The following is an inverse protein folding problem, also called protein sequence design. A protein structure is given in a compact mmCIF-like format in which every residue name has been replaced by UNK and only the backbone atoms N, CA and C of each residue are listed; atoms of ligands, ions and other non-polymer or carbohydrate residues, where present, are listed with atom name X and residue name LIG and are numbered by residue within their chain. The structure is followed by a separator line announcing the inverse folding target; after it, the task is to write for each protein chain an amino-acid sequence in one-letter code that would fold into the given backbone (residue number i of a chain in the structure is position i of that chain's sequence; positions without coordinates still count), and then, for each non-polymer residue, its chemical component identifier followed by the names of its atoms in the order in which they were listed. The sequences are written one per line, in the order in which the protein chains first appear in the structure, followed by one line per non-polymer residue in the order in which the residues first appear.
data_IF_527637657569
#
_entry.id   IF_527637657569
#
_cell.length_a   1.000
_cell.length_b   1.000
_cell.length_c   1.000
_cell.angle_alpha   90.00
_cell.angle_beta   90.00
_cell.angle_gamma   90.00
#
_symmetry.space_group_name_H-M   'P 1'
#
loop_
_entity.id
_entity.type
_entity.pdbx_description
1 polymer ?
#
# COMPACT_ATOMS: atom_id res chain seq x y z
N UNK A 1 18.26 -24.57 -8.57
CA UNK A 1 17.31 -25.00 -7.98
C UNK A 1 16.16 -25.51 -8.06
N UNK A 2 15.69 -26.06 -7.47
CA UNK A 2 14.16 -26.52 -7.48
C UNK A 2 13.15 -25.30 -7.00
N UNK A 3 11.93 -24.51 -7.60
CA UNK A 3 11.84 -23.68 -7.39
C UNK A 3 10.41 -23.73 -6.55
N UNK A 4 10.20 -24.97 -6.19
CA UNK A 4 9.38 -25.61 -5.50
C UNK A 4 8.76 -24.63 -3.99
N UNK A 5 7.92 -24.23 -4.02
CA UNK A 5 7.51 -23.36 -2.47
C UNK A 5 6.44 -24.27 -2.00
N UNK A 6 6.60 -24.37 -0.33
CA UNK A 6 5.67 -24.34 0.35
C UNK A 6 4.45 -23.97 0.45
N UNK A 7 4.30 -22.41 0.79
CA UNK A 7 3.32 -21.80 1.12
C UNK A 7 3.50 -20.83 0.24
N UNK A 8 2.40 -20.27 -0.15
CA UNK A 8 1.84 -19.16 -0.88
C UNK A 8 2.98 -17.57 0.02
N UNK A 9 2.99 -17.64 1.52
CA UNK A 9 3.20 -16.72 2.00
C UNK A 9 4.80 -16.35 1.80
N UNK A 10 5.54 -17.08 1.03
CA UNK A 10 7.19 -17.57 0.54
C UNK A 10 7.00 -16.27 -0.47
N UNK A 11 6.15 -16.15 -1.52
CA UNK A 11 5.74 -14.98 -2.55
C UNK A 11 5.46 -13.63 -1.89
N UNK A 12 5.60 -13.32 -1.15
CA UNK A 12 5.19 -12.35 -0.19
C UNK A 12 6.53 -11.35 0.12
N UNK A 13 6.74 -10.27 -1.19
CA UNK A 13 7.74 -9.47 -1.08
C UNK A 13 8.79 -10.05 -2.06
N UNK A 14 10.05 -9.78 -2.32
CA UNK A 14 11.21 -10.12 -3.14
C UNK A 14 10.58 -9.29 -4.69
N UNK A 15 9.71 -7.89 -4.33
CA UNK A 15 8.72 -7.59 -5.92
C UNK A 15 9.76 -6.67 -6.38
N UNK A 16 10.17 -7.36 -8.08
CA UNK A 16 10.92 -6.42 -9.04
C UNK A 16 11.09 -4.80 -9.25
N UNK A 17 11.68 -3.84 -9.57
CA UNK A 17 11.93 -2.89 -9.92
C UNK A 17 11.58 -2.93 -11.65
N UNK A 18 10.62 -2.28 -11.92
CA UNK A 18 10.42 -2.14 -13.54
C UNK A 18 11.47 -0.82 -13.69
N UNK A 19 12.04 -0.49 -15.03
CA UNK A 19 12.59 0.44 -15.34
C UNK A 19 11.86 1.11 -16.43
N UNK A 20 10.72 1.91 -16.18
CA UNK A 20 10.18 2.94 -16.80
C UNK A 20 10.30 3.74 -17.72
N UNK A 21 11.09 3.44 -18.85
CA UNK A 21 12.07 4.09 -19.59
C UNK A 21 11.09 4.52 -20.93
N UNK A 22 9.97 3.89 -21.24
CA UNK A 22 9.37 4.28 -22.23
C UNK A 22 8.04 5.46 -21.77
N UNK A 23 7.76 4.93 -20.23
CA UNK A 23 7.07 6.01 -19.34
C UNK A 23 7.46 7.13 -19.83
N UNK A 24 8.51 7.19 -19.60
CA UNK A 24 9.59 8.30 -19.13
C UNK A 24 10.29 9.08 -20.25
N UNK A 25 10.07 8.64 -21.72
CA UNK A 25 10.32 9.11 -22.64
C UNK A 25 9.04 9.57 -23.36
N UNK A 26 8.03 9.36 -23.34
CA UNK A 26 6.70 9.49 -23.92
C UNK A 26 6.17 10.74 -22.96
N UNK A 27 6.51 10.69 -21.32
CA UNK A 27 6.55 11.90 -20.75
C UNK A 27 7.34 13.37 -21.14
N UNK A 28 8.87 13.21 -21.81
CA UNK A 28 9.42 14.01 -22.23
C UNK A 28 10.38 14.29 -21.29
N UNK A 29 10.19 13.19 -20.58
CA UNK A 29 11.03 12.83 -19.24
C UNK A 29 12.88 12.65 -20.38
N UNK A 30 14.13 13.15 -19.53
CA UNK A 30 15.58 12.81 -20.49
C UNK A 30 16.21 13.12 -19.10
N UNK A 31 17.57 12.10 -19.16
CA UNK A 31 18.73 12.45 -18.05
C UNK A 31 17.84 12.32 -16.47
N UNK A 32 16.92 10.90 -16.55
CA UNK A 32 16.24 11.00 -15.37
C UNK A 32 16.16 9.42 -15.47
N UNK A 33 16.69 8.41 -14.02
CA UNK A 33 16.10 7.18 -14.43
C UNK A 33 15.16 6.76 -13.67
N UNK A 34 13.47 6.24 -14.33
CA UNK A 34 12.33 6.07 -13.32
C UNK A 34 12.55 4.57 -13.08
N UNK A 35 12.56 4.09 -11.66
CA UNK A 35 11.85 2.64 -11.32
C UNK A 35 11.09 2.38 -10.51
N UNK A 36 10.05 1.57 -11.17
CA UNK A 36 9.06 1.67 -10.32
C UNK A 36 9.08 0.25 -9.85
N UNK A 37 8.68 0.32 -8.26
CA UNK A 37 8.27 -0.45 -7.48
C UNK A 37 7.01 -1.86 -7.78
N UNK A 38 7.45 -2.86 -8.11
CA UNK A 38 5.87 -3.46 -8.67
C UNK A 38 5.10 -4.31 -7.37
N UNK A 39 4.57 -3.60 -6.43
CA UNK A 39 3.96 -4.58 -5.06
C UNK A 39 2.78 -5.26 -5.52
N UNK A 40 1.99 -4.74 -6.41
CA UNK A 40 1.07 -6.03 -7.48
C UNK A 40 1.11 -7.05 -7.55
N UNK A 41 2.71 -8.00 -7.87
CA UNK A 41 3.24 -8.88 -7.55
C UNK A 41 3.55 -9.71 -6.23
N UNK A 42 2.79 -9.23 -5.19
CA UNK A 42 2.79 -9.70 -4.15
C UNK A 42 1.36 -11.16 -4.50
N UNK A 43 1.16 -12.41 -4.11
CA UNK A 43 0.59 -13.14 -4.20
C UNK A 43 -1.00 -12.63 -4.26
N UNK A 44 -1.36 -12.10 -2.98
CA UNK A 44 -2.87 -11.05 -3.18
C UNK A 44 -2.76 -10.29 -3.67
N UNK A 45 -1.64 -9.32 -4.41
CA UNK A 45 -1.77 -8.39 -5.51
C UNK A 45 -1.48 -7.28 -5.01
N UNK A 46 -1.10 -6.66 -3.94
CA UNK A 46 -0.68 -5.67 -3.29
C UNK A 46 0.63 -5.42 -2.18
N UNK A 47 0.64 -4.38 -1.88
CA UNK A 47 1.92 -4.18 -0.70
C UNK A 47 1.35 -4.93 0.60
N UNK A 48 0.08 -4.78 0.79
CA UNK A 48 -0.68 -4.99 2.19
C UNK A 48 -0.57 -6.38 2.47
N UNK A 49 0.01 -7.44 1.37
CA UNK A 49 0.39 -8.69 1.86
C UNK A 49 1.68 -8.77 2.54
N UNK A 50 2.54 -8.07 2.35
CA UNK A 50 3.81 -7.85 3.51
C UNK A 50 2.99 -7.01 4.66
N UNK A 51 2.48 -6.39 5.28
CA UNK A 51 1.79 -5.44 6.03
C UNK A 51 0.79 -6.83 7.06
N UNK A 52 0.42 -7.52 6.32
CA UNK A 52 -1.03 -8.38 7.27
C UNK A 52 -0.07 -9.49 7.25
N UNK A 53 0.93 -9.91 7.01
CA UNK A 53 1.96 -11.06 6.76
C UNK A 53 2.87 -10.78 8.25
N UNK A 54 3.60 -9.33 8.36
CA UNK A 54 3.93 -8.69 9.45
C UNK A 54 3.02 -9.07 10.75
N UNK A 55 1.45 -8.01 10.89
CA UNK A 55 1.20 -8.21 11.92
C UNK A 55 0.91 -9.47 12.41
N UNK A 56 0.61 -10.17 11.72
CA UNK A 56 0.24 -11.86 12.11
C UNK A 56 1.40 -12.29 12.99
N UNK A 57 2.46 -12.20 12.13
CA UNK A 57 3.83 -13.40 12.94
C UNK A 57 4.32 -12.64 13.73
N UNK A 58 3.89 -11.12 13.84
CA UNK A 58 4.49 -10.42 15.04
C UNK A 58 3.66 -10.61 16.45
N UNK A 59 2.48 -10.78 16.36
CA UNK A 59 1.26 -11.40 16.88
C UNK A 59 1.70 -12.79 17.70
N UNK A 60 1.81 -14.14 16.62
CA UNK A 60 2.21 -14.83 16.90
C UNK A 60 3.26 -15.20 17.74
N UNK A 61 4.22 -14.67 17.27
CA UNK A 61 5.79 -14.33 18.19
C UNK A 61 5.67 -13.72 19.20
N UNK A 62 4.53 -13.01 20.08
CA UNK A 62 4.46 -12.06 21.12
C UNK A 62 3.64 -13.39 22.12
N UNK A 63 3.01 -14.25 21.33
CA UNK A 63 1.65 -14.78 21.86
C UNK A 63 0.27 -14.29 22.28
N UNK A 64 0.41 -13.17 21.81
CA UNK A 64 -1.26 -12.74 21.34
C UNK A 64 -2.00 -13.23 20.18
N UNK A 65 -1.65 -14.04 19.31
CA UNK A 65 -2.59 -14.83 18.62
C UNK A 65 -1.82 -16.29 18.55
N UNK A 66 -2.81 -16.96 19.00
CA UNK A 66 -2.80 -18.15 19.40
C UNK A 66 -3.36 -19.07 18.09
N UNK A 67 -2.95 -20.45 18.20
CA UNK A 67 -3.75 -21.06 17.63
C UNK A 67 -5.36 -21.45 17.31
N UNK A 68 -5.97 -21.22 16.39
CA UNK A 68 -7.17 -21.38 16.04
C UNK A 68 -8.20 -19.88 15.89
N UNK A 69 -7.37 -18.60 16.59
CA UNK A 69 -8.09 -17.82 16.76
C UNK A 69 -8.57 -16.74 15.58
N UNK A 70 -9.29 -16.18 16.01
CA UNK A 70 -9.91 -15.14 14.97
C UNK A 70 -9.40 -13.89 14.59
N UNK A 71 -8.74 -13.24 13.47
CA UNK A 71 -8.60 -12.34 12.90
C UNK A 71 -9.67 -11.17 12.78
N UNK A 72 -10.02 -10.10 13.81
CA UNK A 72 -10.75 -8.99 13.11
C UNK A 72 -10.10 -7.92 12.68
N UNK A 73 -10.25 -7.46 11.54
CA UNK A 73 -9.92 -6.12 11.19
C UNK A 73 -11.50 -5.22 10.14
N UNK A 74 -11.02 -3.92 10.80
CA UNK A 74 -12.08 -3.25 9.98
C UNK A 74 -11.68 -2.47 8.84
N UNK A 75 -11.60 -3.36 7.45
CA UNK A 75 -11.19 -2.75 6.21
C UNK A 75 -11.73 -3.31 5.55
N UNK A 76 -12.21 -2.74 4.08
CA UNK A 76 -12.53 -2.68 2.87
C UNK A 76 -11.70 -3.00 1.62
N UNK A 77 -10.26 -2.28 2.00
CA UNK A 77 -9.63 -1.91 1.36
C UNK A 77 -8.57 -3.87 1.09
N UNK A 78 -7.11 -3.28 0.24
CA UNK A 78 -6.38 -4.08 0.05
C UNK A 78 -5.77 -5.17 1.34
N UNK A 79 -5.47 -3.81 2.27
CA UNK A 79 -5.37 -5.15 3.89
C UNK A 79 -6.23 -6.00 4.09
N UNK A 80 -7.79 -6.25 3.86
CA UNK A 80 -8.40 -7.20 4.43
C UNK A 80 -8.31 -8.21 3.50
N UNK A 81 -7.46 -8.48 2.36
CA UNK A 81 -7.31 -8.89 1.24
C UNK A 81 -6.24 -9.53 1.29
N UNK A 82 -5.06 -8.92 1.80
CA UNK A 82 -4.05 -9.33 2.11
C UNK A 82 -4.33 -10.29 4.12
N UNK A 83 -4.82 -9.71 4.42
CA UNK A 83 -5.31 -10.44 5.88
C UNK A 83 -5.99 -11.65 5.74
N UNK A 84 -6.88 -12.29 4.85
CA UNK A 84 -8.01 -13.06 4.33
C UNK A 84 -6.88 -14.14 3.55
N UNK A 85 -5.62 -14.02 2.51
CA UNK A 85 -4.71 -14.45 2.06
C UNK A 85 -3.80 -15.00 2.95
N UNK A 86 -3.56 -14.74 4.12
CA UNK A 86 -2.48 -14.90 5.04
C UNK A 86 -3.47 -15.61 6.38
N UNK A 87 -4.49 -15.13 6.91
CA UNK A 87 -5.00 -15.99 7.46
C UNK A 87 -5.32 -17.60 6.93
N UNK A 88 -6.04 -17.55 5.91
CA UNK A 88 -5.85 -18.90 5.16
C UNK A 88 -4.92 -19.94 4.87
N UNK A 89 -3.41 -18.89 4.91
CA UNK A 89 -2.32 -19.89 4.54
C UNK A 89 -1.72 -20.12 6.17
N UNK A 90 -2.04 -19.93 7.00
CA UNK A 90 -1.90 -19.92 8.13
C UNK A 90 -2.66 -20.68 9.30
N UNK A 91 -3.79 -21.22 8.97
CA UNK A 91 -5.08 -21.63 9.27
C UNK A 91 -6.02 -20.81 10.17
N UNK A 92 -5.99 -19.87 9.87
CA UNK A 92 -6.58 -19.02 11.10
C UNK A 92 -8.08 -18.26 9.85
N UNK A 93 -8.97 -18.01 11.14
CA UNK A 93 -9.96 -17.36 10.84
C UNK A 93 -10.18 -16.25 10.62
N UNK A 94 -10.92 -15.43 9.33
CA UNK A 94 -10.43 -13.88 9.20
C UNK A 94 -11.84 -13.56 8.92
N UNK A 95 -12.32 -12.62 9.77
CA UNK A 95 -13.61 -11.19 9.75
C UNK A 95 -13.38 -10.17 9.49
N UNK A 96 -14.10 -9.68 8.76
CA UNK A 96 -14.39 -8.40 8.25
C UNK A 96 -15.42 -7.47 8.32
N UNK A 97 -15.05 -6.36 8.99
CA UNK A 97 -16.38 -5.51 9.37
C UNK A 97 -16.33 -4.57 8.24
N UNK A 98 -17.29 -4.29 7.33
CA UNK A 98 -17.04 -3.15 6.34
C UNK A 98 -18.43 -2.61 5.94
N UNK A 99 -18.55 -1.65 5.43
CA UNK A 99 -19.97 -0.37 5.40
C UNK A 99 -20.41 -1.32 4.20
N UNK A 100 -21.87 -1.94 4.03
CA UNK A 100 -22.56 -2.33 3.20
C UNK A 100 -22.61 -1.38 1.95
N UNK A 101 -22.65 -0.12 1.57
CA UNK A 101 -21.84 0.57 0.96
C UNK A 101 -21.01 -0.04 -0.20
N UNK A 102 -20.10 -0.84 0.55
CA UNK A 102 -18.89 -1.39 -0.37
C UNK A 102 -19.34 -2.26 -1.63
N UNK A 103 -18.44 -1.67 -2.78
CA UNK A 103 -18.92 -2.83 -3.96
C UNK A 103 -19.07 -4.12 -3.84
N UNK A 104 -19.80 -4.78 -4.29
CA UNK A 104 -19.73 -6.45 -5.10
C UNK A 104 -18.96 -6.55 -5.22
N UNK A 105 -18.15 -6.90 -5.85
CA UNK A 105 -16.60 -7.07 -6.44
C UNK A 105 -15.68 -6.94 -5.45
N UNK A 106 -15.47 -6.29 -4.44
CA UNK A 106 -14.29 -6.13 -3.38
C UNK A 106 -15.16 -7.31 -2.06
N UNK A 107 -16.68 -7.51 -1.66
CA UNK A 107 -17.24 -8.44 -1.00
C UNK A 107 -16.84 -9.86 -1.44
N UNK A 108 -16.96 -9.95 -2.99
CA UNK A 108 -17.04 -10.86 -3.13
C UNK A 108 -15.39 -11.89 -3.60
N UNK A 109 -14.36 -10.91 -3.62
CA UNK A 109 -12.87 -11.31 -3.80
C UNK A 109 -12.44 -11.87 -2.26
N UNK A 110 -13.22 -10.79 -1.01
CA UNK A 110 -13.06 -11.42 0.08
C UNK A 110 -13.09 -12.41 0.58
N UNK A 111 -14.69 -12.76 -0.28
CA UNK A 111 -15.13 -14.20 0.49
C UNK A 111 -14.45 -15.12 -0.85
N UNK A 112 -13.75 -14.71 -1.54
CA UNK A 112 -13.14 -15.44 -2.52
C UNK A 112 -11.94 -16.22 -1.86
N UNK A 113 -11.10 -15.40 -0.90
CA UNK A 113 -10.07 -15.66 -0.04
C UNK A 113 -10.57 -16.38 1.31
N UNK A 114 -11.74 -16.40 1.69
CA UNK A 114 -12.16 -17.55 2.65
C UNK A 114 -12.65 -16.56 4.17
N UNK A 115 -12.59 -15.01 3.71
CA UNK A 115 -13.26 -14.11 4.70
C UNK A 115 -14.46 -14.27 5.43
N UNK A 116 -14.75 -14.25 6.27
CA UNK A 116 -16.45 -13.75 6.52
C UNK A 116 -16.23 -12.46 6.53
N UNK A 117 -17.67 -12.20 6.40
CA UNK A 117 -17.74 -10.63 6.09
C UNK A 117 -18.90 -10.00 7.04
N UNK A 118 -18.78 -9.21 8.01
CA UNK A 118 -19.82 -8.64 8.60
C UNK A 118 -19.97 -7.23 8.21
N UNK A 119 -21.49 -7.19 7.43
CA UNK A 119 -21.48 -5.66 6.79
C UNK A 119 -22.26 -5.12 7.83
N UNK A 120 -21.93 -3.53 8.01
CA UNK A 120 -22.43 -2.33 8.90
C UNK A 120 -23.37 -1.27 8.45
N UNK A 121 -24.00 -0.21 8.89
CA UNK A 121 -24.55 0.58 8.47
C UNK A 121 -23.94 1.41 7.70
N UNK A 122 -24.11 1.88 6.18
CA UNK A 122 -22.95 2.51 5.02
C UNK A 122 -23.28 3.84 5.97
N UNK A 123 -24.47 4.40 6.59
CA UNK A 123 -24.10 5.96 7.07
C UNK A 123 -23.62 6.13 7.85
N UNK A 124 -23.11 5.35 8.63
CA UNK A 124 -21.80 4.84 9.73
C UNK A 124 -20.95 4.92 8.76
N UNK A 125 -20.55 4.84 7.92
CA UNK A 125 -18.69 4.69 7.30
C UNK A 125 -18.33 3.89 8.03
N UNK A 126 -17.10 3.93 7.90
CA UNK A 126 -15.61 3.31 8.73
C UNK A 126 -16.22 3.23 9.88
N UNK A 127 -16.52 4.10 10.60
CA UNK A 127 -16.78 4.73 12.06
C UNK A 127 -17.15 3.54 12.69
N UNK A 128 -18.80 3.00 11.94
CA UNK A 128 -19.67 1.64 12.20
C UNK A 128 -18.88 0.43 11.95
N UNK A 129 -17.91 0.24 10.90
CA UNK A 129 -17.17 -1.00 10.85
C UNK A 129 -16.08 -1.10 12.07
N UNK A 130 -15.31 -0.28 12.49
CA UNK A 130 -14.57 -0.35 13.96
C UNK A 130 -15.21 -0.59 14.65
N UNK A 131 -16.46 0.34 15.17
CA UNK A 131 -17.21 -0.33 16.30
C UNK A 131 -17.22 -1.86 16.19
N UNK A 132 -17.89 -1.98 15.52
CA UNK A 132 -18.37 -3.77 15.19
C UNK A 132 -17.31 -4.75 15.08
N UNK A 133 -16.31 -4.13 14.96
CA UNK A 133 -14.85 -5.03 14.88
C UNK A 133 -14.13 -5.07 16.29
N UNK A 134 -15.04 -4.00 16.89
CA UNK A 134 -14.76 -3.98 18.88
C UNK A 134 -15.27 -5.00 19.43
N UNK A 135 -16.69 -4.85 19.06
CA UNK A 135 -17.87 -5.50 19.86
C UNK A 135 -17.76 -7.22 19.51
N UNK A 136 -17.18 -7.39 18.24
CA UNK A 136 -17.14 -8.75 17.66
C UNK A 136 -15.46 -9.23 18.76
N UNK A 137 -14.58 -8.48 18.28
CA UNK A 137 -13.69 -8.93 19.67
C UNK A 137 -13.67 -9.08 21.22
N UNK A 138 -14.82 -8.42 21.65
CA UNK A 138 -14.91 -8.00 23.36
C UNK A 138 -15.85 -9.53 23.27
N UNK A 139 -16.51 -10.05 22.17
CA UNK A 139 -17.64 -10.76 22.85
C UNK A 139 -16.59 -12.65 21.90
N UNK A 140 -15.47 -12.49 21.86
CA UNK A 140 -15.06 -13.78 20.81
C UNK A 140 -13.66 -13.74 22.02
N UNK A 141 -13.69 -14.65 22.38
CA UNK A 141 -12.59 -14.90 23.60
C UNK A 141 -11.02 -15.15 22.87
N UNK A 142 -11.50 -16.12 21.43
CA UNK A 142 -9.46 -16.16 20.94
C UNK A 142 -9.90 -15.45 19.60
N UNK A 143 -10.02 -13.92 19.85
CA UNK A 143 -9.57 -12.98 18.85
C UNK A 143 -8.44 -12.51 18.63
N UNK A 144 -8.10 -11.75 17.66
CA UNK A 144 -7.34 -10.36 17.59
C UNK A 144 -7.41 -9.15 16.66
N UNK A 145 -7.36 -8.05 16.85
CA UNK A 145 -7.33 -6.97 16.11
C UNK A 145 -5.91 -6.48 15.39
N UNK A 146 -5.30 -7.14 14.45
CA UNK A 146 -4.15 -6.13 13.94
C UNK A 146 -4.24 -5.13 14.14
N UNK A 147 -5.11 -3.61 13.62
CA UNK A 147 -4.97 -2.34 13.85
C UNK A 147 -3.59 -1.62 12.65
N UNK A 148 -3.81 -1.79 11.10
CA UNK A 148 -2.62 -1.66 10.93
C UNK A 148 -2.19 -0.16 10.69
N UNK A 149 -3.27 1.17 11.40
CA UNK A 149 -2.81 1.98 11.77
C UNK A 149 -2.06 2.73 13.06
N UNK A 150 -1.75 1.63 13.65
CA UNK A 150 -0.88 1.54 15.52
C UNK A 150 -0.08 1.35 15.43
N UNK A 151 0.02 -0.43 14.87
CA UNK A 151 0.80 -1.76 15.38
C UNK A 151 2.21 -1.22 13.71
N UNK A 152 2.98 -1.49 15.13
CA UNK A 152 4.27 -1.12 14.60
C UNK A 152 5.29 -1.84 13.88
N UNK A 153 4.63 -3.27 13.75
CA UNK A 153 5.16 -4.13 12.67
C UNK A 153 5.10 -4.03 11.41
N UNK A 154 3.80 -3.10 11.16
CA UNK A 154 3.92 -2.24 9.65
C UNK A 154 5.14 -1.98 9.53
N UNK A 155 5.34 -0.64 9.81
CA UNK A 155 6.46 -0.14 9.64
C UNK A 155 7.74 -0.45 9.37
N UNK A 156 7.59 -1.66 10.48
CA UNK A 156 9.09 -2.35 10.79
C UNK A 156 9.24 -3.29 9.61
N UNK A 157 8.01 -4.02 9.39
CA UNK A 157 8.61 -5.01 7.77
C UNK A 157 9.05 -4.38 6.58
N UNK A 158 8.47 -3.17 6.50
CA UNK A 158 8.87 -2.26 5.26
C UNK A 158 10.47 -1.83 5.50
N UNK A 159 10.95 -1.85 6.55
CA UNK A 159 12.93 -1.25 6.75
C UNK A 159 12.98 -2.44 6.93
N UNK A 160 12.90 -3.65 7.24
CA UNK A 160 13.41 -4.68 7.75
C UNK A 160 13.29 -5.93 5.66
N UNK A 161 12.47 -5.33 4.77
CA UNK A 161 12.14 -5.83 3.73
C UNK A 161 12.25 -4.62 1.97
N UNK A 162 11.31 -3.59 2.12
CA UNK A 162 11.02 -3.14 1.24
C UNK A 162 12.13 -2.53 0.73
N UNK A 163 13.00 -1.59 2.17
CA UNK A 163 13.78 -1.00 1.75
C UNK A 163 15.15 -1.45 1.30
N UNK A 164 15.93 -2.82 1.80
CA UNK A 164 16.95 -3.47 1.53
C UNK A 164 16.26 -3.84 -0.12
N UNK A 165 14.79 -4.51 -0.50
CA UNK A 165 15.08 -4.88 -1.41
C UNK A 165 15.56 -3.67 -2.54
N UNK A 166 14.84 -2.57 -2.12
CA UNK A 166 15.48 -1.14 -3.38
C UNK A 166 16.29 -0.79 -3.37
N UNK A 167 16.80 -0.80 -2.24
CA UNK A 167 18.71 -0.70 -2.12
C UNK A 167 19.63 -1.76 -2.86
N UNK A 168 19.23 -2.87 -2.77
CA UNK A 168 19.88 -4.26 -3.54
C UNK A 168 19.57 -4.21 -4.94
N UNK A 169 18.49 -3.78 -5.29
CA UNK A 169 18.10 -4.14 -6.74
C UNK A 169 18.94 -2.59 -7.31
N UNK A 170 19.20 -1.57 -6.72
CA UNK A 170 19.39 -0.43 -7.42
C UNK A 170 20.85 -0.08 -7.47
N UNK A 171 21.88 -1.15 -6.91
CA UNK A 171 23.24 -0.97 -6.48
C UNK A 171 23.33 -0.16 -5.46
N UNK A 172 22.63 0.50 -4.60
CA UNK A 172 22.61 1.87 -4.06
C UNK A 172 22.50 2.86 -4.56
N UNK A 173 21.80 2.72 -5.73
CA UNK A 173 21.92 4.43 -6.58
C UNK A 173 20.34 4.66 -6.34
N UNK A 174 20.07 4.76 -5.62
CA UNK A 174 18.26 5.42 -5.09
C UNK A 174 18.49 6.55 -4.61
N UNK A 175 18.26 7.86 -5.43
CA UNK A 175 18.38 9.29 -5.03
C UNK A 175 17.13 10.00 -4.68
N UNK A 176 15.93 9.06 -4.93
CA UNK A 176 14.45 9.45 -4.64
C UNK A 176 13.75 8.45 -4.64
N UNK A 177 12.92 8.99 -3.32
CA UNK A 177 11.84 7.18 -3.00
C UNK A 177 10.55 8.13 -2.71
N UNK A 178 9.50 7.46 -3.65
CA UNK A 178 8.38 8.31 -3.12
C UNK A 178 7.14 7.16 -3.40
N UNK A 179 6.55 7.33 -2.06
CA UNK A 179 5.61 6.57 -2.16
C UNK A 179 3.98 7.43 -1.72
N UNK A 180 3.10 7.04 -1.54
CA UNK A 180 2.00 7.57 -1.16
C UNK A 180 1.58 7.18 0.49
N UNK A 181 0.77 7.87 1.33
CA UNK A 181 0.72 8.03 2.65
C UNK A 181 -0.59 7.17 2.51
N UNK A 182 -0.99 5.96 2.92
CA UNK A 182 -2.35 5.46 3.45
C UNK A 182 -2.37 5.04 5.58
N UNK A 183 -1.55 4.17 5.08
CA UNK A 183 -1.13 3.96 6.82
C UNK A 183 0.29 4.84 7.51
N UNK A 184 0.61 5.06 5.93
CA UNK A 184 2.78 5.37 6.22
C UNK A 184 3.63 4.24 6.34
N UNK A 185 2.86 3.43 6.76
CA UNK A 185 4.02 2.33 7.41
C UNK A 185 4.78 1.61 5.83
N UNK A 186 4.50 1.76 4.74
CA UNK A 186 5.42 1.93 3.69
C UNK A 186 6.69 2.63 3.71
N UNK A 187 5.85 4.29 3.56
CA UNK A 187 6.62 5.24 3.32
C UNK A 187 8.22 5.17 4.78
N UNK A 188 7.29 5.07 5.95
CA UNK A 188 8.06 5.03 7.40
C UNK A 188 9.14 4.24 6.88
N UNK A 189 9.06 2.70 7.02
CA UNK A 189 9.82 2.05 7.66
C UNK A 189 11.00 1.78 5.48
N UNK A 190 10.33 2.21 4.69
CA UNK A 190 11.41 1.88 3.17
C UNK A 190 11.75 3.38 3.61
N UNK A 191 11.80 4.68 3.81
CA UNK A 191 12.19 5.86 4.02
C UNK A 191 13.70 5.85 5.09
N UNK A 192 12.99 4.78 5.87
CA UNK A 192 14.00 5.00 7.30
C UNK A 192 15.32 4.14 6.75
N UNK A 193 15.28 3.00 6.52
CA UNK A 193 16.04 1.88 5.94
C UNK A 193 16.70 3.15 4.74
N UNK A 194 16.24 3.16 3.59
CA UNK A 194 17.07 4.11 2.43
C UNK A 194 18.07 5.11 3.17
N UNK A 195 17.51 5.96 4.31
CA UNK A 195 17.84 7.00 4.79
C UNK A 195 19.52 6.52 5.92
N UNK A 196 19.18 5.79 6.15
CA UNK A 196 20.33 4.84 7.19
C UNK A 196 21.27 3.87 6.09
N UNK A 197 21.14 3.85 4.67
CA UNK A 197 22.18 3.17 3.79
C UNK A 197 22.91 4.76 3.25
N UNK A 198 21.94 5.81 2.88
CA UNK A 198 22.45 6.93 2.40
C UNK A 198 21.74 8.13 3.17
N UNK A 199 22.22 8.70 3.93
CA UNK A 199 21.32 9.94 4.64
C UNK A 199 21.08 11.15 3.53
N UNK A 200 21.81 11.28 2.18
CA UNK A 200 21.15 12.42 1.28
C UNK A 200 20.06 11.97 0.09
N UNK A 201 19.42 9.99 0.65
CA UNK A 201 18.00 10.03 -0.08
C UNK A 201 17.29 10.68 0.04
N UNK A 202 16.29 11.63 -1.25
CA UNK A 202 14.83 12.53 -0.92
C UNK A 202 13.76 11.30 -0.45
N UNK A 203 13.45 11.08 0.51
CA UNK A 203 12.03 10.26 0.54
C UNK A 203 10.85 11.70 0.69
N UNK A 204 9.54 10.95 -0.21
CA UNK A 204 8.74 11.79 -0.65
C UNK A 204 7.22 11.72 -0.40
N UNK A 205 6.56 11.66 0.45
CA UNK A 205 5.44 11.80 0.96
C UNK A 205 4.26 12.13 -0.31
N UNK A 206 3.14 11.43 -0.60
CA UNK A 206 2.32 11.97 -1.89
C UNK A 206 0.69 11.75 -1.29
N UNK A 207 -0.03 12.32 -1.13
CA UNK A 207 -1.05 12.83 -0.13
C UNK A 207 -2.17 13.23 -1.21
N UNK A 208 -3.22 13.07 -1.13
CA UNK A 208 -4.45 13.91 -2.27
C UNK A 208 -4.76 15.19 -1.90
N UNK A 209 -4.66 15.92 -2.87
CA UNK A 209 -4.46 17.27 -3.36
C UNK A 209 -6.29 17.89 -2.44
N UNK A 210 -7.25 16.88 -2.77
CA UNK A 210 -8.40 17.47 -1.98
C UNK A 210 -8.70 17.00 -0.34
N UNK A 211 -7.70 15.90 0.04
CA UNK A 211 -7.08 16.02 1.32
C UNK A 211 -6.01 15.97 2.15
N UNK A 212 -5.36 16.90 2.08
CA UNK A 212 -3.91 17.21 2.36
C UNK A 212 -3.80 17.67 3.65
N UNK A 213 -4.04 16.62 4.45
CA UNK A 213 -3.92 16.75 6.11
C UNK A 213 -2.63 16.45 6.61
N UNK A 214 -1.30 15.79 5.62
CA UNK A 214 -0.49 16.26 6.06
C UNK A 214 0.58 17.64 5.93
N UNK A 215 0.22 17.98 4.89
CA UNK A 215 0.46 19.67 4.22
C UNK A 215 -0.08 20.46 4.94
N UNK A 216 -1.58 20.12 4.94
CA UNK A 216 -2.50 21.44 5.44
C UNK A 216 -3.11 21.05 6.98
N UNK A 217 -2.92 19.68 7.26
CA UNK A 217 -4.10 19.70 8.59
C UNK A 217 -5.16 19.76 8.05
N UNK A 218 -5.52 19.45 6.77
CA UNK A 218 -7.20 19.31 6.32
C UNK A 218 -7.37 18.13 5.72
N UNK A 219 -8.49 17.33 6.68
CA UNK A 219 -9.50 16.37 5.51
C UNK A 219 -10.27 16.50 4.63
N UNK A 220 -10.41 15.86 3.52
CA UNK A 220 -11.64 16.18 2.69
C UNK A 220 -11.91 14.68 2.01
N UNK A 221 -12.79 14.75 1.07
CA UNK A 221 -13.61 13.75 -0.15
C UNK A 221 -12.86 13.62 -1.40
N UNK A 222 -11.70 12.64 -1.39
CA UNK A 222 -10.90 12.68 -2.76
C UNK A 222 -11.64 11.35 -3.24
N UNK A 223 -10.93 10.24 -4.51
CA UNK A 223 -11.24 9.46 -5.42
C UNK A 223 -9.79 8.30 -5.26
N UNK A 224 -9.13 8.90 -4.42
CA UNK A 224 -7.56 8.16 -4.93
C UNK A 224 -7.75 6.87 -3.75
N UNK A 225 -8.23 5.78 -4.07
CA UNK A 225 -8.65 4.57 -3.11
C UNK A 225 -7.07 3.71 -2.24
N UNK A 226 -7.14 3.34 -1.59
CA UNK A 226 -5.60 3.00 -0.75
C UNK A 226 -4.83 4.35 0.22
N UNK A 227 -4.91 5.70 -0.31
CA UNK A 227 -4.27 6.84 0.46
C UNK A 227 -4.85 7.52 0.67
N UNK A 228 -4.45 8.33 1.69
CA UNK A 228 -5.01 9.99 2.40
C UNK A 228 -6.17 9.05 3.01
N UNK A 229 -6.21 8.91 4.40
CA UNK A 229 -7.16 8.53 5.49
C UNK A 229 -7.38 9.21 6.73
N UNK A 230 -7.66 10.63 5.97
CA UNK A 230 -8.22 11.82 6.47
C UNK A 230 -7.41 11.66 8.35
N UNK A 231 -6.67 11.72 8.77
CA UNK A 231 -5.84 11.65 9.62
C UNK A 231 -4.62 11.67 9.76
N UNK A 232 -3.78 11.48 10.59
CA UNK A 232 -2.15 11.68 10.56
C UNK A 232 -1.96 10.06 11.14
N UNK A 233 -1.54 8.76 10.81
CA UNK A 233 -1.48 7.50 11.55
C UNK A 233 -0.56 7.82 12.68
N UNK A 234 -0.78 6.71 13.79
CA UNK A 234 0.58 6.48 14.49
C UNK A 234 1.71 5.92 13.94
N UNK A 235 1.58 4.98 13.08
CA UNK A 235 2.81 4.48 12.38
C UNK A 235 3.63 5.49 11.86
N UNK A 236 2.85 6.54 11.53
CA UNK A 236 3.81 7.23 10.13
C UNK A 236 5.00 8.32 10.89
N UNK A 237 5.97 8.37 10.64
CA UNK A 237 7.38 8.61 11.24
C UNK A 237 6.81 9.88 10.29
N UNK A 238 6.50 10.98 10.63
CA UNK A 238 6.53 12.66 10.21
C UNK A 238 7.76 12.92 9.82
N UNK A 239 8.54 12.68 10.67
CA UNK A 239 10.40 13.15 10.11
C UNK A 239 10.79 12.15 9.27
N UNK A 240 10.46 11.48 8.35
CA UNK A 240 11.21 10.36 7.17
C UNK A 240 11.06 11.27 6.30
N UNK A 241 10.17 11.76 6.23
CA UNK A 241 10.15 12.46 4.39
C UNK A 241 10.38 13.77 4.42
N UNK A 242 11.33 14.43 3.17
CA UNK A 242 11.73 15.67 3.26
C UNK A 242 10.79 16.38 2.48
N UNK A 243 9.74 15.72 2.01
CA UNK A 243 8.91 17.00 1.09
C UNK A 243 7.68 16.18 1.16
N UNK A 244 6.56 16.85 0.74
CA UNK A 244 4.93 16.40 1.01
C UNK A 244 4.80 17.02 -0.87
N UNK A 245 4.24 15.77 -1.41
CA UNK A 245 3.57 16.16 -2.99
C UNK A 245 2.20 16.07 -2.81
N UNK A 246 1.22 16.96 -3.29
CA UNK A 246 0.06 16.50 -3.94
C UNK A 246 -0.61 16.59 -4.83
N UNK A 247 -1.53 15.49 -4.90
CA UNK A 247 -2.23 15.13 -6.44
C UNK A 247 -3.48 15.40 -6.91
N UNK A 248 -3.80 16.07 -7.73
CA UNK A 248 -5.70 15.69 -8.14
C UNK A 248 -6.02 14.01 -8.38
N UNK A 249 -7.15 14.08 -7.99
CA UNK A 249 -7.80 12.55 -8.47
C UNK A 249 -7.90 12.44 -10.40
N UNK A 250 -8.04 13.17 -11.17
CA UNK A 250 -7.36 13.43 -12.69
C UNK A 250 -6.46 13.08 -12.76
N UNK A 251 -5.50 13.53 -12.49
CA UNK A 251 -3.72 13.66 -12.71
C UNK A 251 -3.55 11.74 -12.28
N UNK A 252 -3.94 11.15 -11.06
CA UNK A 252 -3.99 10.10 -10.64
C UNK A 252 -4.40 8.86 -11.76
N UNK A 253 -5.92 9.38 -12.19
CA UNK A 253 -6.49 8.19 -13.10
C UNK A 253 -5.58 8.30 -14.60
N UNK A 254 -5.35 9.63 -15.13
CA UNK A 254 -4.84 10.06 -16.27
C UNK A 254 -3.30 9.22 -16.04
N UNK A 255 -2.25 9.30 -15.50
CA UNK A 255 -0.97 8.42 -14.86
C UNK A 255 -1.04 7.30 -15.25
N UNK A 256 -2.34 6.53 -14.40
CA UNK A 256 -2.08 5.04 -14.25
C UNK A 256 -2.59 4.29 -15.50
N UNK A 257 -3.29 4.77 -16.28
CA UNK A 257 -4.18 4.47 -17.51
C UNK A 257 -2.69 4.61 -18.60
N UNK A 258 -2.50 5.21 -18.63
CA UNK A 258 -0.77 5.33 -19.57
C UNK A 258 0.65 4.37 -19.26
N UNK A 259 0.65 4.11 -18.02
CA UNK A 259 1.37 3.02 -17.88
C UNK A 259 1.09 1.99 -18.61
N UNK A 260 -0.10 1.62 -18.17
CA UNK A 260 -0.26 0.14 -18.75
C UNK A 260 -0.30 0.39 -20.57
N UNK A 261 -0.30 1.67 -21.18
CA UNK A 261 -0.21 1.79 -22.49
C UNK A 261 0.93 1.81 -23.35
N UNK A 262 2.16 2.06 -21.81
CA UNK A 262 3.58 2.43 -22.53
C UNK A 262 4.63 1.14 -22.03
N UNK A 263 4.19 0.77 -21.37
CA UNK A 263 4.97 -0.72 -20.33
C UNK A 263 4.25 -1.99 -20.45
N UNK A 264 2.93 -1.95 -20.43
CA UNK A 264 1.69 -2.85 -20.41
C UNK A 264 2.01 -3.49 -18.99
N UNK A 265 1.90 -2.48 -17.89
CA UNK A 265 1.72 -2.79 -16.51
C UNK A 265 0.31 -1.86 -16.50
N UNK A 266 -0.93 -2.43 -15.53
CA UNK A 266 -2.08 -2.56 -15.08
C UNK A 266 -1.84 -1.89 -13.62
N UNK A 267 -1.95 -0.82 -13.38
CA UNK A 267 -1.72 -0.38 -11.81
C UNK A 267 -3.11 0.27 -11.59
N UNK A 268 -3.65 -0.04 -9.94
CA UNK A 268 -4.29 1.14 -9.18
C UNK A 268 -4.14 2.45 -9.37
N UNK A 269 -5.22 2.97 -8.26
CA UNK A 269 -4.98 4.22 -8.51
C UNK A 269 -4.00 5.43 -7.96
N UNK A 270 -3.97 4.67 -6.63
CA UNK A 270 -2.68 5.25 -6.50
C UNK A 270 -1.41 5.04 -6.46
N UNK A 271 -1.30 4.27 -7.26
CA UNK A 271 0.11 3.46 -8.33
C UNK A 271 0.12 4.72 -9.05
N UNK A 272 -1.05 5.04 -10.05
CA UNK A 272 -0.86 6.26 -10.61
C UNK A 272 -0.76 7.46 -9.95
N UNK A 273 -1.25 7.87 -8.71
CA UNK A 273 -0.66 8.66 -7.89
C UNK A 273 0.74 8.92 -8.10
N UNK A 274 1.66 8.15 -7.11
CA UNK A 274 2.86 8.01 -7.07
C UNK A 274 3.55 8.41 -8.43
N UNK A 275 2.98 7.47 -9.52
CA UNK A 275 3.81 7.34 -11.09
C UNK A 275 3.71 9.35 -11.23
N UNK A 276 2.43 10.01 -11.13
CA UNK A 276 2.34 11.54 -11.53
C UNK A 276 3.24 12.13 -10.80
N UNK A 277 3.43 11.72 -9.29
CA UNK A 277 5.17 12.28 -8.44
C UNK A 277 6.04 12.35 -8.92
N UNK A 278 6.46 11.03 -9.18
CA UNK A 278 7.61 10.56 -9.91
C UNK A 278 7.93 11.58 -11.51
N UNK A 279 7.11 11.68 -11.70
CA UNK A 279 7.07 12.21 -13.26
C UNK A 279 7.60 13.93 -13.08
N UNK A 280 6.88 14.49 -12.09
CA UNK A 280 6.90 15.87 -11.49
C UNK A 280 8.45 15.74 -10.89
N UNK A 281 8.52 15.41 -10.59
CA UNK A 281 10.01 14.72 -9.78
C UNK A 281 10.93 15.02 -10.54
N UNK A 282 10.91 14.29 -11.61
CA UNK A 282 11.78 13.95 -12.64
C UNK A 282 11.85 14.99 -13.64
N UNK A 283 10.90 15.90 -13.86
CA UNK A 283 10.76 17.41 -14.91
C UNK A 283 11.59 18.16 -14.41
N UNK A 284 12.08 18.17 -12.74
CA UNK A 284 12.71 19.21 -12.10
C UNK A 284 14.40 19.82 -12.37
N UNK A 285 14.75 20.45 -12.93
CA UNK A 285 16.24 20.44 -13.29
C UNK A 285 17.54 19.91 -12.53
N UNK A 286 16.84 20.37 -11.14
CA UNK A 286 18.10 19.78 -10.62
C UNK A 286 17.98 18.20 -10.37
N UNK A 287 16.88 17.45 -10.74
CA UNK A 287 17.02 16.05 -10.71
C UNK A 287 17.53 15.05 -11.78
N UNK A 288 18.09 15.96 -12.78
CA UNK A 288 18.72 15.40 -14.27
C UNK A 288 19.51 14.53 -13.63
N UNK A 289 20.00 13.32 -13.77
CA UNK A 289 21.13 12.37 -13.80
C UNK A 289 20.61 11.74 -12.29
N UNK A 290 19.61 12.23 -12.03
CA UNK A 290 19.14 11.22 -10.82
C UNK A 290 18.35 9.71 -11.24
N UNK A 291 18.45 8.65 -9.88
CA UNK A 291 17.39 7.96 -9.73
C UNK A 291 16.30 7.76 -8.98
N UNK A 292 14.98 7.60 -9.37
CA UNK A 292 13.60 8.43 -9.03
C UNK A 292 12.90 6.46 -8.62
N UNK A 293 12.62 6.35 -7.34
CA UNK A 293 12.40 5.23 -7.17
C UNK A 293 10.52 5.56 -6.59
N UNK A 294 9.74 5.18 -7.34
CA UNK A 294 8.33 5.23 -6.80
C UNK A 294 7.80 3.63 -6.63
N UNK A 295 7.17 3.62 -5.74
CA UNK A 295 6.27 2.51 -5.27
C UNK A 295 5.19 2.52 -5.78
N UNK A 296 4.39 1.47 -6.64
CA UNK A 296 3.07 1.39 -6.74
C UNK A 296 2.52 -0.25 -6.40
N UNK A 297 1.18 0.57 -5.46
CA UNK A 297 1.04 -0.41 -4.28
C UNK A 297 0.14 -1.53 -4.35
N UNK A 298 -0.75 -1.76 -5.48
CA UNK A 298 -1.59 -2.40 -6.05
C UNK A 298 -2.00 -2.59 -7.85
N UNK A 299 -2.28 -3.60 -8.34
CA UNK A 299 -3.01 -3.83 -9.93
C UNK A 299 -4.37 -3.13 -10.23
N UNK A 300 -4.38 -3.03 -11.87
CA UNK A 300 -5.23 -2.52 -11.82
C UNK A 300 -6.64 -3.16 -12.13
N UNK A 301 -6.50 -4.38 -11.83
CA UNK A 301 -7.70 -5.55 -11.88
C UNK A 301 -9.24 -5.14 -11.18
N UNK A 302 -8.74 -4.31 -9.68
CA UNK A 302 -9.64 -3.99 -9.08
C UNK A 302 -10.44 -2.46 -9.30
N UNK A 303 -9.88 -2.01 -10.25
CA UNK A 303 -10.93 -0.57 -10.43
C UNK A 303 -11.25 -0.64 -11.86
N UNK A 304 -11.40 -1.55 -12.43
CA UNK A 304 -12.51 -1.48 -14.01
C UNK A 304 -13.75 -0.93 -13.78
N UNK A 305 -14.33 -0.94 -12.59
CA UNK A 305 -15.72 -0.15 -12.59
C UNK A 305 -15.84 1.44 -12.19
N UNK A 306 -14.32 1.99 -12.05
CA UNK A 306 -13.76 3.16 -11.48
C UNK A 306 -13.47 4.25 -12.70
N UNK A 307 -13.20 5.20 -12.65
CA UNK A 307 -12.89 6.26 -13.71
C UNK A 307 -10.93 5.93 -14.28
N UNK A 308 -10.76 4.83 -13.17
CA UNK A 308 -9.72 4.71 -13.74
C UNK A 308 -9.46 4.13 -15.11
N UNK A 309 -10.47 3.37 -15.79
CA UNK A 309 -10.94 2.43 -16.78
C UNK A 309 -12.07 2.20 -17.18
N UNK A 310 -13.04 2.85 -16.81
CA UNK A 310 -14.04 3.31 -16.90
C UNK A 310 -13.91 4.35 -17.52
N UNK A 311 -14.46 4.80 -19.08
CA UNK A 311 -15.02 5.92 -20.14
C UNK A 311 -16.50 6.93 -19.31
#
# INVERSE_FOLDING_TARGET
MSKVINSALELIGNTPLLNASRYAKNAGIEGVTLLTKLEYLNPAGSVKDRVALAMIEDAEKKGELKPGAMIIEPTSGNTGIGLAAVAVAKGYRAVLTLPDTMSVERRNLLKAYGAEIVLTEGAKGMKGAIEKAKELAETTENSFIPSQFTNPANPAYHRATTGPEIWKDTDGKVDIFIAGVGTGGTLTGTGEDLKEQNPDVKVVALEPATSPVLSEGKAGAHKIQGIGAGFVPDVLNTKVYDEIITVENDDAFATGKLLAKHEGVLVGISSGAALWAAIDYAKRPENKGKTIVALLPDNGDRYYSTPLFAE
#
